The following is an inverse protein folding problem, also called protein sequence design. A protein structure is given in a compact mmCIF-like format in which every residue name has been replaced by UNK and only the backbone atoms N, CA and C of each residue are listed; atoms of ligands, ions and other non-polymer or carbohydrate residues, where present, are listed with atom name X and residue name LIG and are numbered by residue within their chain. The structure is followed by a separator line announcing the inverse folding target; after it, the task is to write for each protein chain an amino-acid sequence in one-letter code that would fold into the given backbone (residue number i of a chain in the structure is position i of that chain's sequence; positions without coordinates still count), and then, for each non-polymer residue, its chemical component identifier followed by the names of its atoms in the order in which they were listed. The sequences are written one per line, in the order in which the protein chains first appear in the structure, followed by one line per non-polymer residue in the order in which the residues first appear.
data_IF_415341251888
#
_entry.id   IF_415341251888
#
_cell.length_a   1.000
_cell.length_b   1.000
_cell.length_c   1.000
_cell.angle_alpha   90.00
_cell.angle_beta   90.00
_cell.angle_gamma   90.00
#
_symmetry.space_group_name_H-M   'P 1'
#
loop_
_entity.id
_entity.type
_entity.pdbx_description
1 polymer ?
#
# COMPACT_ATOMS: atom_id res chain seq x y z
N UNK A 1 44.69 -14.36 -30.00
CA UNK A 1 44.31 -13.41 -28.91
C UNK A 1 43.47 -12.53 -29.10
N UNK A 2 42.59 -12.45 -28.42
CA UNK A 2 41.38 -11.80 -28.26
C UNK A 2 41.22 -10.01 -29.02
N UNK A 3 40.04 -9.80 -29.66
CA UNK A 3 39.52 -8.81 -29.77
C UNK A 3 37.58 -7.99 -29.91
N UNK A 4 37.34 -8.34 -28.72
CA UNK A 4 35.73 -7.85 -28.55
C UNK A 4 35.08 -6.66 -29.38
N UNK A 5 34.26 -6.43 -29.99
CA UNK A 5 33.55 -5.12 -30.11
C UNK A 5 32.75 -5.81 -29.60
N UNK A 6 32.01 -4.25 -28.22
CA UNK A 6 31.31 -3.98 -27.66
C UNK A 6 30.25 -2.76 -28.17
N UNK A 7 29.08 -4.02 -28.20
CA UNK A 7 28.39 -2.59 -28.82
C UNK A 7 26.99 -2.82 -27.49
N UNK A 8 26.94 -1.72 -26.96
CA UNK A 8 25.72 -1.24 -26.25
C UNK A 8 24.53 -0.79 -26.76
N UNK A 9 23.38 -1.87 -27.44
CA UNK A 9 22.54 -1.23 -27.27
C UNK A 9 21.57 -0.87 -26.30
N UNK A 10 21.79 0.08 -26.13
CA UNK A 10 20.43 0.37 -24.83
C UNK A 10 19.52 0.42 -25.25
N UNK A 11 18.31 -0.52 -24.30
CA UNK A 11 17.15 -0.72 -24.96
C UNK A 11 16.70 -1.02 -23.59
N UNK A 12 15.72 0.02 -22.76
CA UNK A 12 14.69 -0.34 -21.97
C UNK A 12 13.73 -0.66 -22.38
N UNK A 13 13.84 -1.61 -22.95
CA UNK A 13 11.81 -2.42 -23.74
C UNK A 13 11.11 -2.60 -21.85
N UNK A 14 11.13 -1.82 -21.01
CA UNK A 14 9.86 -1.98 -20.31
C UNK A 14 8.27 -1.02 -20.71
N UNK A 15 7.95 -1.94 -21.38
CA UNK A 15 6.85 -2.42 -21.34
C UNK A 15 5.72 -2.27 -20.53
N UNK A 16 4.70 -1.46 -20.53
CA UNK A 16 3.57 -1.07 -19.38
C UNK A 16 2.93 -2.50 -19.51
N UNK A 17 2.15 -3.32 -18.73
CA UNK A 17 0.97 -3.85 -18.71
C UNK A 17 0.05 -2.74 -18.45
N UNK A 18 -1.11 -2.39 -19.38
CA UNK A 18 -2.09 -2.10 -19.43
C UNK A 18 -3.09 -2.99 -19.41
N UNK A 19 -3.27 -3.48 -17.92
CA UNK A 19 -4.12 -4.15 -17.38
C UNK A 19 -5.40 -3.55 -17.04
N UNK A 20 -6.65 -3.96 -17.73
CA UNK A 20 -7.94 -4.03 -18.30
C UNK A 20 -8.44 -3.09 -16.27
N UNK A 21 -9.15 -1.79 -16.76
CA UNK A 21 -9.66 -0.91 -15.68
C UNK A 21 -11.30 -2.21 -15.93
N UNK A 22 -11.58 -2.69 -14.57
CA UNK A 22 -12.77 -3.33 -14.43
C UNK A 22 -12.99 -2.10 -13.62
N UNK A 23 -14.61 -2.54 -13.97
CA UNK A 23 -16.03 -1.68 -13.21
C UNK A 23 -15.73 -1.73 -11.43
N UNK A 24 -15.56 -0.72 -10.90
CA UNK A 24 -16.22 -0.42 -9.44
C UNK A 24 -17.66 -1.10 -9.60
N UNK A 25 -17.60 -2.10 -9.19
CA UNK A 25 -19.23 -3.11 -8.73
C UNK A 25 -19.43 -1.87 -7.34
N UNK A 26 -20.67 -1.22 -7.59
CA UNK A 26 -21.37 -0.66 -6.70
C UNK A 26 -22.05 -1.62 -5.64
N UNK A 27 -22.46 -0.78 -4.47
CA UNK A 27 -22.29 -1.60 -3.60
C UNK A 27 -22.93 -0.34 -2.21
N UNK A 28 -23.30 0.03 -2.56
CA UNK A 28 -24.07 0.79 -1.03
C UNK A 28 -23.77 0.99 -0.04
N UNK A 29 -23.69 2.89 0.31
CA UNK A 29 -24.27 3.36 1.17
C UNK A 29 -23.44 3.62 2.42
N UNK A 30 -22.53 4.92 3.05
CA UNK A 30 -22.89 6.13 3.60
C UNK A 30 -22.18 7.11 3.03
N UNK A 31 -22.68 8.34 2.41
CA UNK A 31 -21.64 9.44 2.92
C UNK A 31 -21.91 9.85 3.92
N UNK A 32 -20.66 10.28 4.38
CA UNK A 32 -19.89 11.20 6.16
C UNK A 32 -18.84 11.56 5.29
N UNK A 33 -19.54 13.17 5.07
CA UNK A 33 -18.23 14.07 4.57
C UNK A 33 -17.84 14.57 6.19
N UNK A 34 -16.17 14.87 6.64
CA UNK A 34 -16.09 16.11 7.41
C UNK A 34 -14.55 16.66 6.85
N UNK A 35 -14.36 17.59 6.45
CA UNK A 35 -13.34 18.29 6.79
C UNK A 35 -12.88 18.68 8.04
N UNK A 36 -11.53 18.14 8.20
CA UNK A 36 -11.19 18.68 9.86
C UNK A 36 -9.94 19.76 9.43
N UNK A 37 -9.69 20.40 9.33
CA UNK A 37 -8.90 21.52 9.65
C UNK A 37 -7.99 21.08 11.11
N UNK A 38 -6.93 20.08 11.05
CA UNK A 38 -6.38 20.08 12.02
C UNK A 38 -5.09 20.58 11.95
N UNK A 39 -4.20 22.00 12.15
CA UNK A 39 -3.89 22.44 13.31
C UNK A 39 -2.28 21.50 13.43
N UNK A 40 -1.14 21.94 13.03
CA UNK A 40 -0.14 22.30 13.85
C UNK A 40 0.47 21.29 15.24
N UNK A 41 0.62 19.94 14.43
CA UNK A 41 1.80 19.23 15.81
C UNK A 41 2.59 18.72 14.94
N UNK A 42 4.03 19.15 14.85
CA UNK A 42 4.99 18.35 13.97
C UNK A 42 6.02 17.64 14.70
N UNK A 43 5.04 16.85 16.17
CA UNK A 43 5.81 15.39 16.75
C UNK A 43 4.92 14.57 16.61
N UNK A 44 3.87 14.52 15.98
CA UNK A 44 2.64 13.22 16.08
C UNK A 44 3.24 12.55 14.35
N UNK A 45 3.27 13.57 13.66
CA UNK A 45 3.80 13.06 12.62
C UNK A 45 4.66 12.00 11.99
N UNK A 46 6.11 11.93 12.89
CA UNK A 46 7.08 11.41 12.62
C UNK A 46 6.87 10.13 13.15
N UNK A 47 6.16 9.59 14.45
CA UNK A 47 5.16 8.21 15.33
C UNK A 47 4.68 7.96 13.98
N UNK A 48 3.75 8.57 14.07
CA UNK A 48 2.19 8.02 12.57
C UNK A 48 3.49 7.31 11.28
N UNK A 49 4.24 7.43 10.73
CA UNK A 49 5.48 7.48 10.18
C UNK A 49 5.91 5.68 10.06
N UNK A 50 6.76 5.74 11.51
CA UNK A 50 6.96 4.64 11.79
C UNK A 50 6.18 3.77 12.17
N UNK A 51 4.86 4.00 12.71
CA UNK A 51 3.30 2.70 12.96
C UNK A 51 2.94 2.38 11.76
N UNK A 52 3.22 3.62 10.72
CA UNK A 52 2.45 2.97 9.31
C UNK A 52 3.73 2.07 8.99
N UNK A 53 5.04 2.36 9.09
CA UNK A 53 5.97 1.16 8.15
C UNK A 53 5.91 -0.30 8.99
N UNK A 54 5.76 0.03 10.68
CA UNK A 54 5.37 -0.75 11.15
C UNK A 54 4.57 -1.82 10.88
N UNK A 55 3.07 -1.46 10.83
CA UNK A 55 2.19 -1.88 10.10
C UNK A 55 2.08 -2.57 8.66
N UNK A 56 2.53 -1.69 8.02
CA UNK A 56 3.33 -2.24 6.59
C UNK A 56 3.97 -3.90 6.47
N UNK A 57 4.95 -3.62 7.58
CA UNK A 57 5.90 -5.33 7.86
C UNK A 57 4.82 -6.15 8.48
N UNK A 58 4.62 -5.86 9.69
CA UNK A 58 2.79 -6.82 9.87
C UNK A 58 2.24 -7.38 9.09
N UNK A 59 1.46 -6.55 8.32
CA UNK A 59 0.71 -7.03 6.75
C UNK A 59 1.45 -8.05 5.95
N UNK A 60 2.67 -7.71 5.85
CA UNK A 60 3.99 -8.46 4.85
C UNK A 60 3.66 -9.71 5.20
N UNK A 61 4.14 -10.16 6.96
CA UNK A 61 4.35 -11.15 7.75
C UNK A 61 2.90 -11.75 7.81
N UNK A 62 2.17 -11.28 8.01
CA UNK A 62 0.73 -12.30 8.06
C UNK A 62 0.28 -12.47 6.43
N UNK A 63 0.92 -11.80 5.32
CA UNK A 63 0.59 -12.30 3.99
C UNK A 63 1.46 -13.46 3.76
N UNK A 64 2.77 -13.51 4.47
CA UNK A 64 3.84 -14.98 4.28
C UNK A 64 3.16 -16.00 5.36
N UNK A 65 2.41 -15.62 6.05
CA UNK A 65 1.88 -17.23 7.23
C UNK A 65 0.46 -17.54 6.43
N UNK A 66 0.37 -17.14 4.90
CA UNK A 66 -0.62 -17.86 4.35
C UNK A 66 -2.02 -17.90 5.35
N UNK A 67 -2.70 -16.34 5.53
CA UNK A 67 -3.99 -16.13 5.79
C UNK A 67 -4.89 -16.57 5.23
N UNK A 68 -6.99 -16.88 6.13
CA UNK A 68 -7.38 -17.21 5.52
C UNK A 68 -7.48 -16.78 3.98
N UNK A 69 -8.34 -17.84 3.03
CA UNK A 69 -8.52 -17.24 1.27
C UNK A 69 -9.28 -15.72 1.58
N UNK A 70 -10.05 -16.25 2.64
CA UNK A 70 -11.06 -14.73 2.84
C UNK A 70 -10.62 -13.55 3.25
N UNK A 71 -9.61 -13.40 3.65
CA UNK A 71 -8.38 -12.11 4.63
C UNK A 71 -7.25 -12.01 3.41
N UNK A 72 -6.87 -13.00 2.85
CA UNK A 72 -5.91 -12.77 1.62
C UNK A 72 -6.51 -11.42 0.67
N UNK A 73 -7.37 -11.54 -0.03
CA UNK A 73 -7.46 -10.03 -1.04
C UNK A 73 -7.22 -9.00 -0.11
N UNK A 74 -8.47 -8.99 1.25
CA UNK A 74 -8.38 -7.48 2.14
C UNK A 74 -6.95 -7.78 2.66
N UNK A 75 -5.81 -8.24 3.02
CA UNK A 75 -4.53 -8.09 3.18
C UNK A 75 -3.62 -7.56 2.01
N UNK A 76 -3.56 -7.72 0.74
CA UNK A 76 -3.07 -7.60 -0.75
C UNK A 76 -3.63 -6.10 -0.73
N UNK A 77 -4.87 -5.39 -0.74
CA UNK A 77 -5.24 -4.41 -0.96
C UNK A 77 -4.93 -3.38 0.26
N UNK A 78 -5.10 -3.83 1.26
CA UNK A 78 -4.58 -3.06 2.49
C UNK A 78 -3.02 -2.36 2.40
N UNK A 79 -2.12 -3.60 2.05
CA UNK A 79 -0.80 -3.05 1.68
C UNK A 79 -0.50 -2.39 1.01
N UNK A 80 -1.27 -2.54 -0.32
CA UNK A 80 -0.61 -1.55 -1.55
C UNK A 80 -1.30 -0.23 -0.89
N UNK A 81 -2.98 -0.02 -0.26
CA UNK A 81 -3.04 0.98 0.17
C UNK A 81 -1.96 1.79 1.15
N UNK A 82 -1.23 1.16 2.27
CA UNK A 82 -0.37 1.78 3.26
C UNK A 82 1.21 1.76 2.57
N UNK A 83 1.18 0.76 1.69
CA UNK A 83 2.47 1.23 0.97
C UNK A 83 2.32 2.77 0.04
N UNK A 84 1.62 3.05 -0.71
CA UNK A 84 1.08 4.59 -1.48
C UNK A 84 0.80 5.44 -0.72
N UNK A 85 0.16 5.32 0.38
CA UNK A 85 -0.20 6.31 1.96
C UNK A 85 1.02 6.94 2.28
N UNK A 86 2.02 5.62 2.78
CA UNK A 86 3.21 5.74 3.22
C UNK A 86 4.83 6.24 2.42
N UNK A 87 4.53 6.44 0.66
CA UNK A 87 5.16 7.26 -0.38
C UNK A 87 4.57 8.87 -0.06
N UNK A 88 3.09 8.83 -0.14
CA UNK A 88 2.71 10.17 -0.06
C UNK A 88 2.85 10.98 1.33
N UNK A 89 2.97 10.30 1.84
CA UNK A 89 2.97 11.23 3.59
C UNK A 89 1.80 11.04 4.21
N UNK A 90 0.65 10.46 3.70
CA UNK A 90 -0.47 10.28 4.20
C UNK A 90 -0.25 9.32 5.34
N UNK A 91 0.19 9.37 6.36
CA UNK A 91 0.45 8.61 7.32
C UNK A 91 -0.63 8.18 7.98
N UNK A 92 -1.76 9.22 8.82
CA UNK A 92 -2.96 8.31 8.87
C UNK A 92 -3.92 7.56 8.17
N UNK A 93 -3.77 8.03 6.57
CA UNK A 93 -4.77 7.02 6.19
C UNK A 93 -3.98 5.68 5.65
N UNK A 94 -2.61 6.05 6.08
CA UNK A 94 -1.89 4.34 6.26
C UNK A 94 -2.33 3.87 7.69
N UNK A 95 -2.31 4.68 8.33
CA UNK A 95 -2.54 3.83 9.89
C UNK A 95 -4.42 2.87 9.74
N UNK A 96 -5.18 3.95 9.15
CA UNK A 96 -6.34 3.02 8.91
C UNK A 96 -6.15 1.95 7.86
N UNK A 97 -5.40 1.53 7.03
CA UNK A 97 -5.47 0.46 5.85
C UNK A 97 -4.91 -0.35 6.95
N UNK A 98 -3.58 -0.15 7.89
CA UNK A 98 -3.22 -0.70 8.70
C UNK A 98 -4.31 -1.54 9.79
N UNK A 99 -5.03 -0.93 10.20
CA UNK A 99 -6.03 -0.89 11.41
C UNK A 99 -7.57 -1.70 10.62
N UNK A 100 -7.62 -1.80 9.39
CA UNK A 100 -8.37 -2.37 8.80
C UNK A 100 -7.80 -3.78 8.17
N UNK A 101 -6.51 -4.10 7.76
CA UNK A 101 -5.55 -5.57 7.91
C UNK A 101 -5.83 -6.17 9.54
N UNK A 102 -5.89 -5.67 10.74
CA UNK A 102 -5.46 -6.07 11.56
C UNK A 102 -6.87 -6.56 11.84
N UNK A 103 -8.13 -5.86 12.04
CA UNK A 103 -9.71 -6.04 11.83
C UNK A 103 -9.78 -7.77 11.40
N UNK A 104 -9.35 -7.86 10.11
CA UNK A 104 -9.12 -8.83 8.82
C UNK A 104 -8.69 -10.22 10.06
N UNK A 105 -7.46 -9.61 10.55
CA UNK A 105 -6.55 -11.01 11.11
C UNK A 105 -7.48 -11.44 12.63
N UNK A 106 -8.15 -10.36 13.19
CA UNK A 106 -8.62 -10.52 14.13
C UNK A 106 -7.99 -9.96 15.70
N UNK A 107 -6.60 -9.08 15.31
CA UNK A 107 -5.78 -8.58 16.33
C UNK A 107 -6.46 -6.84 16.52
#
# INVERSE_FOLDING_TARGET
MKAGAFSCTVAPLLRPPSGATLPRRGGRGLALGLFALLLTTPALAADDAASCAAGITMIRDALAANPSETALPKLKKALRVAEREQKEGEFDECLDAVADARKVLGR
#
